data_IF_593766200973
#
_entry.id   IF_593766200973
#
_cell.length_a   1.000
_cell.length_b   1.000
_cell.length_c   1.000
_cell.angle_alpha   90.00
_cell.angle_beta   90.00
_cell.angle_gamma   90.00
#
_symmetry.space_group_name_H-M   'P 1'
#
loop_
_entity.id
_entity.type
_entity.pdbx_description
1 polymer ?
#
# COMPACT_ATOMS: atom_id res chain seq x y z
N UNK A 1 -4.36 -3.98 -6.36
CA UNK A 1 -3.08 -3.11 -5.55
C UNK A 1 -2.02 -4.04 -5.40
N UNK A 2 -1.91 -4.80 -4.91
CA UNK A 2 -0.74 -5.86 -4.12
C UNK A 2 0.25 -6.10 -6.04
N UNK A 3 -0.47 -7.04 -6.41
CA UNK A 3 0.14 -7.67 -7.65
C UNK A 3 0.75 -6.42 -8.66
N UNK A 4 0.48 -4.93 -8.32
CA UNK A 4 0.71 -4.20 -9.03
C UNK A 4 1.77 -3.48 -8.67
N UNK A 5 1.88 -3.07 -7.34
CA UNK A 5 2.76 -2.54 -6.36
C UNK A 5 4.19 -3.55 -6.72
N UNK A 6 3.84 -4.98 -6.63
CA UNK A 6 5.21 -5.51 -6.41
C UNK A 6 5.81 -5.60 -8.13
N UNK A 7 4.47 -5.05 -9.45
CA UNK A 7 5.33 -5.36 -11.02
C UNK A 7 6.48 -3.96 -10.60
N UNK A 8 5.79 -2.59 -9.98
CA UNK A 8 6.33 -1.41 -10.23
C UNK A 8 7.76 -1.28 -9.81
N UNK A 9 7.94 -1.97 -8.23
CA UNK A 9 8.54 -2.01 -7.35
C UNK A 9 9.74 -3.28 -8.84
N UNK A 10 9.78 -3.86 -8.89
CA UNK A 10 10.44 -5.02 -9.64
C UNK A 10 10.89 -4.12 -11.33
N UNK A 11 10.15 -3.14 -11.71
CA UNK A 11 10.80 -2.76 -12.40
C UNK A 11 11.50 -1.41 -12.65
N UNK A 12 11.70 -0.78 -11.27
CA UNK A 12 11.95 0.49 -10.87
C UNK A 12 13.31 -0.01 -10.47
N UNK A 13 14.60 0.18 -11.20
CA UNK A 13 15.90 0.17 -11.36
C UNK A 13 16.68 0.68 -10.40
N UNK A 14 15.99 1.42 -9.19
CA UNK A 14 16.85 1.67 -7.90
C UNK A 14 16.46 1.36 -7.01
N UNK A 15 15.18 0.34 -6.65
CA UNK A 15 14.60 -0.69 -6.11
C UNK A 15 15.73 -1.95 -6.05
N UNK A 16 17.00 -2.38 -5.36
CA UNK A 16 17.66 -3.18 -5.14
C UNK A 16 17.36 -4.43 -4.62
N UNK A 17 16.51 -4.34 -3.76
CA UNK A 17 15.75 -6.03 -3.15
C UNK A 17 14.50 -5.67 -3.07
N UNK A 18 13.09 -6.54 -3.11
CA UNK A 18 11.93 -6.48 -2.82
C UNK A 18 11.88 -7.59 -1.49
N UNK A 19 10.76 -7.54 -1.08
CA UNK A 19 10.78 -8.65 -0.10
C UNK A 19 8.73 -8.90 0.60
N UNK A 20 8.40 -10.20 0.10
CA UNK A 20 7.13 -9.97 -0.14
C UNK A 20 6.86 -10.94 0.60
N UNK A 21 6.33 -10.31 2.32
CA UNK A 21 5.62 -10.93 3.16
C UNK A 21 3.89 -11.49 2.76
N UNK A 22 3.97 -13.05 2.59
CA UNK A 22 2.27 -12.90 1.86
C UNK A 22 1.82 -14.67 2.91
N UNK A 23 0.41 -14.58 2.89
CA UNK A 23 -0.49 -16.06 3.47
C UNK A 23 -0.46 -16.66 1.87
N UNK A 24 0.06 -16.55 0.67
CA UNK A 24 0.04 -17.58 -0.27
C UNK A 24 0.81 -17.55 -1.25
N UNK A 25 1.04 -18.47 -2.15
CA UNK A 25 2.10 -18.04 -3.34
C UNK A 25 1.75 -16.77 -4.46
N UNK A 26 2.91 -16.96 -4.92
CA UNK A 26 2.47 -15.37 -5.66
C UNK A 26 1.75 -15.72 -7.13
N UNK A 27 1.13 -14.92 -7.66
CA UNK A 27 0.45 -15.64 -8.96
C UNK A 27 1.84 -16.12 -9.90
N UNK A 28 1.36 -16.45 -10.98
CA UNK A 28 2.18 -17.02 -12.24
C UNK A 28 2.47 -15.70 -13.17
N UNK A 29 1.64 -14.80 -12.90
CA UNK A 29 1.59 -13.34 -13.76
C UNK A 29 2.85 -12.59 -12.71
N UNK A 30 3.99 -12.85 -11.91
CA UNK A 30 4.51 -12.26 -11.33
C UNK A 30 6.00 -12.45 -11.90
N UNK A 31 6.43 -11.73 -12.71
CA UNK A 31 7.85 -12.25 -13.20
C UNK A 31 8.80 -12.46 -12.24
N UNK A 32 9.82 -13.50 -12.52
CA UNK A 32 10.94 -13.99 -11.88
C UNK A 32 11.82 -13.03 -11.90
N UNK A 33 12.47 -12.47 -10.76
CA UNK A 33 13.33 -11.45 -10.73
C UNK A 33 14.42 -11.82 -9.14
N UNK A 34 15.62 -11.56 -9.47
CA UNK A 34 16.81 -12.44 -8.83
C UNK A 34 16.48 -10.78 -7.34
N UNK A 35 15.95 -9.75 -7.67
CA UNK A 35 15.61 -8.54 -6.47
C UNK A 35 14.68 -9.44 -5.87
N UNK A 36 13.60 -10.13 -6.26
CA UNK A 36 12.44 -10.93 -5.74
C UNK A 36 12.72 -11.86 -4.40
N UNK A 37 12.51 -11.59 -3.18
CA UNK A 37 12.43 -12.71 -2.38
C UNK A 37 10.98 -13.07 -1.63
N UNK A 38 10.46 -13.82 -1.53
CA UNK A 38 9.14 -14.08 -0.95
C UNK A 38 9.09 -15.12 0.29
N UNK A 39 8.46 -14.42 1.75
CA UNK A 39 8.86 -15.21 2.91
C UNK A 39 6.97 -15.51 3.36
N UNK A 40 6.64 -16.45 3.90
CA UNK A 40 5.57 -16.98 3.69
C UNK A 40 5.53 -16.66 5.42
N UNK A 41 4.50 -16.01 5.82
CA UNK A 41 4.31 -15.13 6.64
C UNK A 41 2.70 -15.54 6.95
N UNK A 42 2.30 -15.90 7.63
CA UNK A 42 0.88 -16.18 8.15
C UNK A 42 0.30 -15.58 9.34
N UNK A 43 0.99 -15.26 9.83
CA UNK A 43 0.06 -14.47 11.44
C UNK A 43 0.94 -13.33 11.76
N UNK A 44 0.18 -11.96 11.29
CA UNK A 44 0.28 -10.63 10.85
C UNK A 44 -0.24 -9.33 12.16
N UNK A 45 -0.12 -11.11 12.95
CA UNK A 45 -0.56 -10.25 14.65
C UNK A 45 0.85 -10.13 15.26
N UNK A 46 1.84 -10.91 15.08
CA UNK A 46 3.27 -11.08 15.57
C UNK A 46 4.67 -11.13 14.32
N UNK A 47 5.33 -10.66 14.76
CA UNK A 47 6.33 -10.16 13.65
C UNK A 47 8.10 -10.67 14.57
N UNK A 48 8.42 -12.13 14.08
CA UNK A 48 9.55 -12.67 14.59
C UNK A 48 10.82 -11.89 14.50
N UNK A 49 11.82 -12.14 15.75
CA UNK A 49 13.11 -10.99 15.58
C UNK A 49 13.74 -11.23 14.72
N UNK A 50 14.20 -12.62 13.98
CA UNK A 50 14.66 -12.60 13.01
C UNK A 50 14.28 -12.25 11.69
N UNK A 51 13.00 -12.60 11.72
CA UNK A 51 12.31 -12.11 10.52
C UNK A 51 12.96 -10.69 10.08
N UNK A 52 12.55 -9.85 11.13
CA UNK A 52 12.69 -8.29 11.28
C UNK A 52 14.05 -7.92 11.22
N UNK A 53 15.29 -8.54 12.06
CA UNK A 53 16.67 -8.20 12.58
C UNK A 53 17.49 -8.74 11.02
N UNK A 54 16.64 -9.81 10.40
CA UNK A 54 17.61 -10.62 9.33
C UNK A 54 17.00 -10.58 8.20
N UNK A 55 15.66 -11.10 7.40
CA UNK A 55 15.07 -10.58 6.29
C UNK A 55 14.77 -10.07 5.88
N UNK A 56 14.53 -8.73 6.71
CA UNK A 56 13.75 -7.16 6.68
C UNK A 56 14.85 -6.01 7.11
N UNK A 57 15.61 -6.97 6.98
CA UNK A 57 17.17 -5.68 7.69
C UNK A 57 17.57 -4.87 6.49
N UNK A 58 17.94 -3.87 6.22
CA UNK A 58 18.50 -2.35 4.78
C UNK A 58 17.20 -2.66 4.35
N UNK A 59 15.87 -3.14 4.42
CA UNK A 59 14.73 -2.16 3.72
C UNK A 59 14.41 -0.90 4.24
N UNK A 60 14.04 -0.09 3.38
CA UNK A 60 14.45 1.19 3.94
C UNK A 60 12.55 1.63 3.82
N UNK A 61 11.44 0.67 3.21
CA UNK A 61 10.27 0.97 2.98
C UNK A 61 9.59 -0.29 3.13
N UNK A 62 8.14 -0.09 3.79
CA UNK A 62 6.93 -0.84 3.43
C UNK A 62 5.45 -0.28 2.74
N UNK A 63 5.49 -1.09 1.86
CA UNK A 63 4.23 -0.68 1.53
C UNK A 63 3.26 -1.86 1.37
N UNK A 64 2.40 -1.17 2.71
CA UNK A 64 1.09 -2.60 3.29
C UNK A 64 0.29 -2.14 2.49
N UNK A 65 -0.07 -3.33 1.58
CA UNK A 65 -1.17 -3.68 0.67
C UNK A 65 -2.30 -4.87 1.17
N UNK A 66 -2.19 -5.22 2.12
CA UNK A 66 -3.00 -6.36 2.91
C UNK A 66 -4.14 -5.56 2.95
N UNK A 67 -5.44 -6.28 2.36
CA UNK A 67 -6.86 -6.27 2.32
C UNK A 67 -7.79 -6.78 1.77
N UNK A 68 -9.31 -7.14 2.14
CA UNK A 68 -10.22 -7.24 1.04
C UNK A 68 -11.25 -6.56 1.22
N UNK A 69 -12.31 -6.54 0.37
CA UNK A 69 -13.59 -6.21 0.41
C UNK A 69 -13.98 -6.16 2.13
N UNK A 70 -14.82 -5.22 2.89
CA UNK A 70 -15.41 -5.33 3.74
C UNK A 70 -16.34 -6.17 3.90
N UNK A 71 -17.46 -6.18 2.74
CA UNK A 71 -18.62 -7.01 2.47
C UNK A 71 -19.00 -8.13 2.82
N UNK A 72 -19.69 -8.91 3.82
CA UNK A 72 -19.94 -9.75 4.52
C UNK A 72 -18.98 -9.80 5.44
N UNK A 73 -18.11 -8.87 6.11
CA UNK A 73 -17.73 -8.94 7.04
C UNK A 73 -18.02 -8.31 8.39
N UNK A 74 -17.67 -8.80 9.34
CA UNK A 74 -17.95 -8.34 10.96
C UNK A 74 -16.87 -7.16 10.98
N UNK A 75 -17.17 -6.35 11.67
CA UNK A 75 -16.63 -5.23 11.81
C UNK A 75 -15.38 -5.08 12.81
N UNK A 76 -14.98 -6.41 13.58
CA UNK A 76 -14.22 -6.99 14.27
C UNK A 76 -13.03 -7.89 13.64
N UNK A 77 -13.54 -8.79 12.61
CA UNK A 77 -12.47 -9.37 11.96
C UNK A 77 -11.92 -8.39 10.63
N UNK A 78 -12.59 -7.48 10.11
CA UNK A 78 -12.34 -6.26 9.51
C UNK A 78 -11.36 -5.08 10.22
N UNK A 79 -11.70 -4.93 11.44
CA UNK A 79 -10.54 -4.12 12.57
C UNK A 79 -9.15 -5.43 12.54
N UNK A 80 -9.37 -6.38 13.16
CA UNK A 80 -8.01 -7.28 12.71
C UNK A 80 -6.93 -7.09 11.84
N UNK A 81 -7.90 -7.47 10.28
CA UNK A 81 -7.00 -7.14 9.31
C UNK A 81 -6.90 -5.73 9.07
N UNK A 82 -7.32 -4.58 9.21
CA UNK A 82 -7.26 -3.38 8.57
C UNK A 82 -6.30 -2.65 9.74
N UNK A 83 -6.36 -2.94 10.83
CA UNK A 83 -6.19 -1.75 12.30
C UNK A 83 -4.91 -2.90 12.39
N UNK A 84 -5.10 -3.82 13.24
CA UNK A 84 -4.49 -4.12 13.83
C UNK A 84 -3.38 -5.25 13.53
N UNK A 85 -3.43 -5.63 12.01
CA UNK A 85 -2.06 -6.45 11.12
C UNK A 85 -1.20 -5.29 11.21
N UNK A 86 -1.80 -3.78 10.41
CA UNK A 86 -0.81 -2.51 10.14
C UNK A 86 -0.02 -2.44 11.19
N UNK A 87 -0.98 -2.11 12.78
CA UNK A 87 -0.14 -1.70 13.82
C UNK A 87 0.76 -2.71 14.34
N UNK A 88 0.75 -3.68 14.37
CA UNK A 88 1.84 -4.66 14.92
C UNK A 88 3.05 -4.38 13.93
N UNK A 89 2.66 -4.61 12.80
CA UNK A 89 3.78 -4.45 11.51
C UNK A 89 4.47 -3.17 12.02
N UNK A 90 4.15 -1.87 12.07
CA UNK A 90 4.91 -0.47 12.26
C UNK A 90 5.60 -0.82 13.71
N UNK A 91 4.70 -1.07 14.41
CA UNK A 91 5.56 -1.34 16.08
C UNK A 91 6.75 -2.49 15.30
N UNK A 92 6.38 -3.59 15.45
CA UNK A 92 7.74 -4.81 14.83
C UNK A 92 8.89 -3.97 14.18
N UNK A 93 8.52 -3.38 12.99
CA UNK A 93 9.63 -2.98 12.33
C UNK A 93 10.37 -1.47 12.99
N UNK A 94 9.59 -0.43 13.50
CA UNK A 94 10.44 0.55 14.21
C UNK A 94 11.40 -0.11 15.48
N UNK A 95 10.67 -0.95 16.46
CA UNK A 95 11.16 -1.85 17.73
C UNK A 95 12.40 -2.91 17.19
N UNK A 96 12.51 -3.42 15.94
CA UNK A 96 13.63 -4.44 14.92
C UNK A 96 14.32 -3.38 14.65
N UNK A 97 14.23 -2.01 14.93
CA UNK A 97 15.26 -1.04 13.79
C UNK A 97 15.41 -0.78 12.48
N UNK A 98 14.27 -1.28 11.78
CA UNK A 98 14.47 -1.08 10.58
C UNK A 98 14.31 0.94 9.77
N UNK A 99 15.07 1.43 9.40
CA UNK A 99 15.28 3.04 9.18
C UNK A 99 15.51 2.98 7.71
N UNK A 100 15.55 4.16 7.13
CA UNK A 100 15.47 4.40 5.87
C UNK A 100 16.77 4.90 5.61
N UNK A 101 17.34 5.10 4.40
CA UNK A 101 19.21 5.20 3.77
C UNK A 101 19.25 6.28 4.27
N UNK A 102 20.52 7.10 4.52
CA UNK A 102 21.14 8.20 4.44
C UNK A 102 20.34 9.17 5.39
N UNK A 103 20.38 8.72 6.55
CA UNK A 103 19.56 9.31 7.71
C UNK A 103 18.34 10.02 7.44
N UNK A 104 17.56 9.00 6.35
CA UNK A 104 15.64 9.51 6.49
C UNK A 104 14.88 8.81 6.97
N UNK A 105 13.88 8.25 7.47
CA UNK A 105 12.93 7.63 7.80
C UNK A 105 12.50 6.45 7.08
N UNK A 106 12.24 5.78 7.89
CA UNK A 106 11.62 4.33 7.43
C UNK A 106 10.56 4.99 6.68
N UNK A 107 9.47 4.47 5.24
CA UNK A 107 8.61 4.63 5.12
C UNK A 107 7.68 3.56 5.17
N UNK A 108 6.57 3.96 6.12
CA UNK A 108 5.23 2.93 6.14
C UNK A 108 4.12 3.12 5.22
N UNK A 109 4.17 2.97 4.00
CA UNK A 109 3.07 3.19 3.12
C UNK A 109 1.67 2.48 3.17
N UNK A 110 0.44 3.08 3.92
CA UNK A 110 -0.65 2.39 4.20
C UNK A 110 -1.58 2.61 2.53
N UNK A 111 -2.10 1.33 2.35
CA UNK A 111 -3.05 1.49 1.84
C UNK A 111 -4.52 1.30 1.83
N UNK A 112 -4.91 2.74 1.95
CA UNK A 112 -6.25 3.15 3.38
C UNK A 112 -7.56 2.97 2.04
N UNK A 113 -8.66 3.44 1.87
CA UNK A 113 -9.58 3.34 0.43
C UNK A 113 -9.57 5.08 0.75
N UNK A 114 -10.68 5.83 -0.56
CA UNK A 114 -11.13 7.05 -0.42
C UNK A 114 -12.69 6.82 0.59
N UNK A 115 -13.01 7.94 1.06
CA UNK A 115 -13.78 7.91 2.15
C UNK A 115 -13.24 7.47 3.51
N UNK A 116 -11.94 6.97 4.28
CA UNK A 116 -11.88 6.42 5.17
C UNK A 116 -11.83 8.06 6.18
N UNK A 117 -12.50 7.84 7.42
CA UNK A 117 -12.67 9.00 7.88
C UNK A 117 -12.17 8.64 9.59
N UNK A 118 -10.98 9.57 9.69
CA UNK A 118 -10.91 9.55 10.90
C UNK A 118 -11.52 9.91 12.50
N UNK A 119 -12.37 10.88 11.82
CA UNK A 119 -13.16 11.10 13.30
C UNK A 119 -13.90 10.02 13.95
N UNK A 120 -14.05 8.86 13.25
CA UNK A 120 -14.84 7.70 13.42
C UNK A 120 -16.05 8.07 13.21
N UNK A 121 -16.70 9.07 12.82
CA UNK A 121 -18.12 9.32 12.38
C UNK A 121 -18.42 8.58 10.76
N UNK A 122 -17.63 7.92 10.10
CA UNK A 122 -18.06 7.49 9.45
C UNK A 122 -19.52 6.81 9.34
N UNK A 123 -20.14 6.71 8.09
CA UNK A 123 -21.17 5.94 7.90
C UNK A 123 -21.12 4.12 7.66
N UNK A 124 -19.78 4.01 7.06
CA UNK A 124 -19.45 2.70 6.34
C UNK A 124 -18.85 2.23 7.19
N UNK A 125 -19.20 0.72 7.96
CA UNK A 125 -17.41 0.53 8.88
C UNK A 125 -16.10 0.33 8.06
N UNK A 126 -16.20 0.36 7.33
CA UNK A 126 -14.81 0.48 6.36
C UNK A 126 -14.20 1.61 6.52
N UNK A 127 -15.20 2.94 6.23
CA UNK A 127 -14.49 4.18 6.64
C UNK A 127 -13.94 4.33 8.19
N UNK A 128 -14.53 3.66 8.72
CA UNK A 128 -14.41 4.04 10.17
C UNK A 128 -12.94 3.08 10.64
N UNK A 129 -12.87 2.04 10.35
CA UNK A 129 -12.16 1.05 10.66
C UNK A 129 -10.49 1.78 9.94
N UNK A 130 -10.70 2.23 8.88
CA UNK A 130 -9.76 2.51 7.66
C UNK A 130 -9.23 4.23 8.21
N UNK A 131 -10.18 4.66 8.55
CA UNK A 131 -9.79 6.02 9.42
C UNK A 131 -8.86 6.12 10.29
N UNK A 132 -9.96 5.36 11.54
CA UNK A 132 -9.04 5.09 12.69
C UNK A 132 -7.09 4.73 12.70
N UNK A 133 -6.99 3.55 11.81
CA UNK A 133 -5.41 3.07 11.75
C UNK A 133 -5.16 3.98 10.75
N UNK A 134 -5.56 5.05 10.03
CA UNK A 134 -4.67 6.16 9.17
C UNK A 134 -3.84 7.04 10.66
N UNK A 135 -4.85 7.35 11.82
CA UNK A 135 -5.02 8.24 13.21
C UNK A 135 -3.80 7.63 13.62
N UNK A 136 -4.03 6.35 14.18
CA UNK A 136 -3.32 5.85 14.81
C UNK A 136 -1.66 5.56 14.10
N UNK A 137 -1.13 4.90 13.23
CA UNK A 137 -0.05 5.12 12.05
C UNK A 137 0.43 6.28 11.88
N UNK A 138 -0.50 7.08 11.61
CA UNK A 138 0.15 8.96 12.04
C UNK A 138 0.76 9.19 13.16
N UNK A 139 0.05 9.16 14.35
CA UNK A 139 0.33 9.19 15.99
C UNK A 139 1.36 8.40 16.15
N UNK A 140 1.14 7.44 15.78
CA UNK A 140 2.85 6.39 15.83
C UNK A 140 4.02 6.97 15.67
N UNK A 141 3.86 7.40 14.41
CA UNK A 141 5.04 8.15 13.23
C UNK A 141 5.16 9.38 13.78
N UNK A 142 4.14 10.26 14.21
CA UNK A 142 5.35 11.78 14.39
C UNK A 142 5.70 11.61 16.04
N UNK A 143 5.66 10.73 16.86
CA UNK A 143 5.92 10.30 18.00
C UNK A 143 7.84 10.10 17.85
N UNK A 144 7.79 10.02 16.83
CA UNK A 144 9.61 9.41 16.25
C UNK A 144 9.58 9.86 14.72
N UNK A 145 9.76 10.69 14.09
CA UNK A 145 9.16 11.46 12.81
C UNK A 145 10.96 11.12 12.15
N UNK A 146 11.63 11.34 12.77
CA UNK A 146 13.65 10.90 12.57
C UNK A 146 13.03 9.40 11.92
N UNK A 147 12.56 8.47 12.70
CA UNK A 147 12.98 7.25 12.42
C UNK A 147 12.08 6.40 11.57
N UNK A 148 10.77 6.50 11.60
CA UNK A 148 9.67 6.41 10.65
C UNK A 148 8.97 7.15 10.66
N UNK A 149 8.29 7.06 9.00
CA UNK A 149 6.90 8.14 8.82
C UNK A 149 5.76 7.04 7.78
N UNK A 150 4.62 7.71 8.30
CA UNK A 150 3.56 7.06 7.61
C UNK A 150 2.78 7.51 6.45
N UNK A 151 2.56 6.86 5.50
CA UNK A 151 1.74 7.58 4.48
C UNK A 151 0.62 6.83 4.12
N UNK A 152 -0.27 7.64 3.83
CA UNK A 152 -1.60 7.28 3.45
C UNK A 152 -2.41 7.10 2.06
N UNK A 153 -2.44 6.02 1.07
CA UNK A 153 -2.85 5.73 -0.08
C UNK A 153 -4.11 5.73 -0.33
N UNK A 154 -5.47 6.84 -0.58
CA UNK A 154 -6.23 6.73 -0.57
C UNK A 154 -7.41 6.42 -1.90
N UNK A 155 -6.92 5.85 -1.99
CA UNK A 155 -8.16 5.46 -3.80
C UNK A 155 -9.53 4.83 -3.67
N UNK A 156 -10.14 5.51 -4.75
CA UNK A 156 -11.52 5.27 -4.87
C UNK A 156 -11.37 3.65 -5.34
N UNK A 157 -12.18 3.75 -6.69
CA UNK A 157 -12.20 2.29 -7.69
C UNK A 157 -10.91 2.03 -8.16
N UNK A 158 -9.97 1.33 -8.28
CA UNK A 158 -8.92 0.72 -9.26
C UNK A 158 -8.90 -0.29 -9.69
N UNK A 159 -9.02 -0.21 -10.60
CA UNK A 159 -9.21 -1.49 -12.24
C UNK A 159 -7.76 -2.43 -12.27
N UNK A 160 -8.10 -3.71 -12.43
CA UNK A 160 -6.80 -4.49 -13.12
C UNK A 160 -5.68 -3.86 -14.08
N UNK A 161 -5.08 -3.74 -13.94
CA UNK A 161 -3.81 -3.90 -15.33
C UNK A 161 -3.33 -5.15 -16.53
N UNK A 162 -3.81 -6.17 -15.81
CA UNK A 162 -3.49 -7.47 -16.37
C UNK A 162 -5.02 -8.44 -16.28
N UNK A 163 -5.44 -8.74 -17.56
CA UNK A 163 -6.32 -9.51 -17.93
C UNK A 163 -6.30 -10.87 -16.67
N UNK A 164 -5.18 -11.43 -16.92
CA UNK A 164 -5.31 -12.65 -16.17
C UNK A 164 -5.41 -12.62 -14.35
N UNK A 165 -4.94 -11.52 -13.79
CA UNK A 165 -5.27 -11.04 -12.87
C UNK A 165 -7.03 -10.50 -13.14
N UNK A 166 -6.89 -9.82 -13.57
CA UNK A 166 -8.33 -9.64 -13.87
C UNK A 166 -9.45 -10.96 -13.45
N UNK A 167 -9.40 -12.09 -14.77
CA UNK A 167 -10.26 -12.71 -14.06
C UNK A 167 -9.44 -13.62 -12.72
N UNK A 168 -8.82 -13.42 -11.97
CA UNK A 168 -8.83 -14.24 -10.62
C UNK A 168 -9.41 -13.80 -9.30
N UNK A 169 -9.17 -11.81 -9.79
CA UNK A 169 -9.51 -10.67 -8.88
C UNK A 169 -11.16 -10.32 -8.62
N UNK A 170 -12.16 -10.80 -10.19
CA UNK A 170 -12.77 -10.31 -10.35
C UNK A 170 -13.82 -11.39 -10.69
N UNK A 171 -15.48 -11.00 -10.22
CA UNK A 171 -16.32 -11.92 -11.26
C UNK A 171 -16.40 -12.13 -12.43
N UNK A 172 -17.39 -12.76 -13.21
CA UNK A 172 -17.42 -12.44 -14.28
C UNK A 172 -18.37 -11.23 -14.67
N UNK A 173 -19.31 -11.13 -13.82
CA UNK A 173 -20.01 -9.45 -14.00
C UNK A 173 -19.32 -8.29 -13.63
N UNK A 174 -17.95 -8.31 -12.87
CA UNK A 174 -16.94 -7.17 -12.66
C UNK A 174 -16.53 -7.30 -14.21
N UNK A 175 -15.67 -8.32 -14.43
CA UNK A 175 -14.79 -8.52 -15.65
C UNK A 175 -15.35 -7.51 -16.60
N UNK A 176 -16.93 -7.53 -17.25
CA UNK A 176 -17.45 -7.43 -18.70
C UNK A 176 -18.30 -5.63 -18.02
N UNK A 177 -18.03 -5.23 -16.84
CA UNK A 177 -18.50 -3.78 -16.29
C UNK A 177 -17.28 -2.86 -15.89
N UNK A 178 -16.11 -3.65 -15.68
CA UNK A 178 -14.64 -2.50 -15.27
C UNK A 178 -14.65 -1.94 -16.51
N UNK A 179 -14.34 -2.02 -18.09
CA UNK A 179 -13.89 -1.61 -19.02
C UNK A 179 -14.85 -0.12 -19.24
N UNK A 180 -15.92 -0.06 -19.16
CA UNK A 180 -16.98 0.61 -19.07
C UNK A 180 -16.97 1.66 -18.26
N UNK A 181 -17.35 1.11 -16.93
CA UNK A 181 -16.85 1.58 -15.49
C UNK A 181 -15.95 2.92 -15.46
N UNK A 182 -14.86 1.98 -16.15
CA UNK A 182 -13.53 2.34 -15.47
C UNK A 182 -13.35 3.86 -16.58
N UNK A 183 -13.26 3.66 -17.67
CA UNK A 183 -13.55 4.65 -18.89
C UNK A 183 -14.21 6.18 -17.66
N UNK A 184 -15.67 6.14 -17.07
CA UNK A 184 -16.71 6.78 -16.76
C UNK A 184 -16.27 7.27 -15.44
N UNK A 185 -15.25 6.28 -14.13
CA UNK A 185 -15.02 6.69 -13.08
C UNK A 185 -13.51 7.43 -13.06
N UNK A 186 -12.61 7.39 -13.82
CA UNK A 186 -11.76 7.70 -14.48
C UNK A 186 -11.70 9.11 -14.72
N UNK A 187 -13.20 9.47 -16.17
CA UNK A 187 -13.48 10.72 -16.32
C UNK A 187 -13.81 11.79 -15.17
N UNK A 188 -14.29 11.67 -14.02
CA UNK A 188 -14.42 11.89 -12.92
C UNK A 188 -13.47 12.02 -12.02
N UNK A 189 -12.49 11.21 -12.11
CA UNK A 189 -11.40 11.20 -10.79
C UNK A 189 -11.58 10.05 -9.74
N UNK A 190 -12.65 9.59 -9.82
CA UNK A 190 -13.05 8.10 -8.84
C UNK A 190 -12.43 7.08 -8.81
N UNK A 191 -11.42 6.92 -10.14
CA UNK A 191 -11.01 5.45 -10.76
C UNK A 191 -9.49 5.56 -10.57
N UNK A 192 -8.78 4.86 -10.57
CA UNK A 192 -7.34 5.13 -10.97
C UNK A 192 -6.83 3.03 -11.73
N UNK A 193 -5.88 3.35 -12.27
CA UNK A 193 -5.22 2.23 -13.08
C UNK A 193 -4.68 1.82 -12.25
N UNK A 194 -4.66 0.27 -11.76
CA UNK A 194 -3.73 -0.19 -10.72
C UNK A 194 -2.38 -0.23 -10.72
N UNK A 195 -1.99 0.10 -12.08
CA UNK A 195 -0.56 -0.17 -12.33
C UNK A 195 0.13 1.30 -12.32
N UNK A 196 -1.11 2.55 -12.39
CA UNK A 196 -0.64 3.51 -11.60
C UNK A 196 -0.45 3.44 -10.72
N UNK A 197 -1.68 3.52 -9.67
CA UNK A 197 -1.41 2.98 -8.14
C UNK A 197 0.00 2.44 -7.92
N UNK A 198 0.18 1.25 -8.15
CA UNK A 198 1.56 0.51 -8.19
C UNK A 198 2.66 1.55 -8.08
N UNK A 199 2.69 2.55 -9.26
CA UNK A 199 4.04 3.33 -9.31
C UNK A 199 4.09 4.66 -8.43
N UNK A 200 2.69 4.64 -8.31
CA UNK A 200 2.78 5.73 -7.10
C UNK A 200 2.99 5.17 -5.75
N UNK A 201 2.82 4.26 -5.46
CA UNK A 201 3.10 3.55 -3.91
C UNK A 201 4.53 3.17 -3.84
N UNK A 202 5.24 3.01 -4.89
CA UNK A 202 6.59 2.58 -4.86
C UNK A 202 7.17 4.19 -4.98
N UNK A 203 6.66 5.57 -5.72
CA UNK A 203 7.63 6.39 -5.75
C UNK A 203 7.38 7.74 -4.19
N UNK A 204 6.15 6.85 -3.34
CA UNK A 204 5.90 7.27 -2.13
C UNK A 204 6.74 6.39 -1.51
N UNK A 205 6.80 5.40 -1.46
CA UNK A 205 8.17 4.38 -0.99
C UNK A 205 9.64 4.34 -0.74
N UNK A 206 9.92 5.22 -2.13
CA UNK A 206 11.30 5.97 -2.22
C UNK A 206 11.25 6.91 -1.47
N UNK A 207 10.50 7.76 -1.29
CA UNK A 207 10.34 9.20 -1.14
C UNK A 207 10.91 10.02 -2.36
N UNK A 208 10.43 10.00 -3.52
CA UNK A 208 10.45 10.42 -4.83
C UNK A 208 10.72 12.17 -4.57
N UNK A 209 11.20 12.65 -4.85
CA UNK A 209 11.29 14.39 -5.13
C UNK A 209 10.18 14.86 -5.74
N UNK A 210 9.53 15.74 -5.26
CA UNK A 210 8.40 16.17 -6.04
C UNK A 210 6.84 15.23 -5.95
N UNK A 211 7.20 14.16 -5.25
CA UNK A 211 5.82 13.86 -4.79
C UNK A 211 5.96 13.44 -3.19
N UNK A 212 6.95 13.19 -2.13
CA UNK A 212 6.67 13.42 -1.28
C UNK A 212 7.76 14.80 -0.82
N UNK A 213 6.76 15.77 -0.37
CA UNK A 213 8.01 17.06 -0.32
C UNK A 213 8.69 17.25 0.47
N UNK A 214 9.48 17.98 0.63
CA UNK A 214 10.80 18.07 1.74
C UNK A 214 9.88 18.43 2.96
N UNK A 215 10.82 17.63 3.90
CA UNK A 215 9.96 17.69 5.60
C UNK A 215 8.95 16.62 5.03
N UNK A 216 8.73 16.10 4.01
CA UNK A 216 7.56 14.62 4.14
C UNK A 216 6.10 14.89 4.68
N UNK A 217 5.89 16.85 4.94
CA UNK A 217 4.34 17.07 4.89
C UNK A 217 3.20 16.36 4.39
N UNK A 218 3.50 15.84 3.21
CA UNK A 218 2.35 15.28 2.97
C UNK A 218 2.26 13.85 2.86
N UNK A 219 1.18 13.28 3.87
CA UNK A 219 0.97 12.31 4.69
C UNK A 219 -0.07 11.67 4.00
N UNK A 220 -1.34 12.61 3.09
CA UNK A 220 -2.58 11.54 2.30
C UNK A 220 -2.06 11.87 1.25
N UNK A 221 -2.72 10.50 0.35
CA UNK A 221 -2.65 10.80 -1.04
C UNK A 221 -3.87 10.52 -1.40
N UNK A 222 -4.80 11.76 -1.59
CA UNK A 222 -6.58 11.22 -2.54
C UNK A 222 -6.00 10.46 -4.15
N UNK A 223 -7.41 10.23 -4.13
CA UNK A 223 -7.69 9.40 -5.93
C UNK A 223 -6.96 10.06 -6.90
N UNK A 224 -7.23 11.59 -6.42
CA UNK A 224 -7.07 12.51 -7.24
C UNK A 224 -5.65 13.08 -7.37
N UNK A 225 -5.14 13.06 -6.24
CA UNK A 225 -3.34 13.45 -6.06
C UNK A 225 -3.00 12.67 -6.53
N UNK A 226 -3.13 10.94 -6.57
CA UNK A 226 -2.17 9.86 -6.85
C UNK A 226 -2.43 9.90 -8.46
N UNK A 227 -3.98 9.99 -8.96
CA UNK A 227 -3.78 10.09 -10.37
C UNK A 227 -2.88 11.29 -11.08
N UNK A 228 -2.95 12.25 -10.66
CA UNK A 228 -1.78 13.55 -10.93
C UNK A 228 -0.67 12.93 -11.29
N UNK A 229 -0.17 12.72 -9.63
CA UNK A 229 1.03 12.14 -9.51
C UNK A 229 1.62 10.82 -10.48
N UNK A 230 0.60 9.70 -11.33
CA UNK A 230 0.96 9.01 -12.14
C UNK A 230 0.76 9.53 -13.34
N UNK A 231 0.04 10.42 -14.01
CA UNK A 231 0.11 11.19 -14.82
C UNK A 231 1.57 11.63 -14.89
N UNK A 232 2.23 12.60 -14.05
CA UNK A 232 3.63 13.08 -13.90
C UNK A 232 5.10 12.23 -14.48
N UNK A 233 4.42 11.12 -13.54
CA UNK A 233 5.49 9.73 -13.29
C UNK A 233 5.60 8.95 -15.18
N UNK A 234 4.49 9.10 -15.40
CA UNK A 234 4.47 9.06 -17.02
C UNK A 234 4.90 9.52 -18.19
N UNK A 235 4.74 10.94 -17.63
CA UNK A 235 4.95 11.80 -18.98
C UNK A 235 7.38 12.56 -18.90
N UNK A 236 7.39 11.79 -17.90
CA UNK A 236 8.64 11.17 -17.80
C UNK A 236 9.35 10.51 -18.03
N UNK A 237 9.01 9.27 -18.84
CA UNK A 237 9.15 8.15 -19.46
C UNK A 237 9.64 8.12 -20.67
#
# INVERSE_FOLDING_TARGET
AGIDILRAALADPAISQVTVLSRSPLPPTIPASQKLSVITHKDFSSYPSDLVTGSLAGHNACVWALGRSSSGMSEQAYTELSHDWPMAAIKAFHEGGLAGEGGKPFRFVYLSGDGADRSGKGMAMFSRVKGRTEADLLAYSNASPEKLRSFMLRPAYFFPSNPDDAQRLRSGFDRCTDPILGGLLRAVNLGINAADLGRVAVAVAKGTEGVVGEGEQQETFSNRLMSNIAKRLNGKQ
#
